data_IF_017402427143
#
_entry.id   IF_017402427143
#
_cell.length_a   1.000
_cell.length_b   1.000
_cell.length_c   1.000
_cell.angle_alpha   90.00
_cell.angle_beta   90.00
_cell.angle_gamma   90.00
#
_symmetry.space_group_name_H-M   'P 1'
#
loop_
_entity.id
_entity.type
_entity.pdbx_description
1 polymer ?
#
# COMPACT_ATOMS: atom_id res chain seq x y z
N UNK A 1 5.93 -7.61 2.97
CA UNK A 1 6.87 -6.64 3.57
C UNK A 1 7.97 -6.03 2.73
N UNK A 2 8.51 -5.28 2.29
CA UNK A 2 9.51 -4.85 1.79
C UNK A 2 10.18 -3.86 2.50
N UNK A 3 11.53 -4.23 3.20
CA UNK A 3 12.24 -3.05 3.72
C UNK A 3 13.16 -2.75 3.11
N UNK A 4 13.95 -1.79 2.59
CA UNK A 4 15.05 -1.10 1.70
C UNK A 4 16.14 -1.72 2.69
N UNK A 5 17.50 -1.64 2.51
CA UNK A 5 18.62 -1.70 2.94
C UNK A 5 19.11 -0.79 3.76
N UNK A 6 19.21 -0.58 5.26
CA UNK A 6 19.85 0.85 5.87
C UNK A 6 18.40 1.22 6.11
N UNK A 7 18.57 2.64 6.63
CA UNK A 7 17.21 3.17 7.25
C UNK A 7 16.54 3.51 6.60
N UNK A 8 15.24 2.94 6.31
CA UNK A 8 14.13 3.35 5.93
C UNK A 8 13.78 5.20 5.86
N UNK A 9 13.49 6.03 4.87
CA UNK A 9 13.61 7.48 4.95
C UNK A 9 11.80 7.49 4.17
N UNK A 10 10.66 7.11 4.48
CA UNK A 10 9.59 7.23 4.01
C UNK A 10 8.91 5.54 4.35
N UNK A 11 7.92 5.39 4.11
CA UNK A 11 6.91 4.42 4.20
C UNK A 11 5.79 4.47 3.61
N UNK A 12 5.25 3.44 2.93
CA UNK A 12 4.06 3.54 1.60
C UNK A 12 3.09 2.39 2.42
N UNK A 13 2.27 2.73 2.16
CA UNK A 13 1.08 1.16 2.95
C UNK A 13 -0.01 1.39 1.52
N UNK A 14 0.02 -0.36 0.94
CA UNK A 14 -0.13 -0.11 -0.19
C UNK A 14 -1.67 -1.30 -0.07
N UNK A 15 -2.25 -0.65 -0.17
CA UNK A 15 -4.31 -1.54 -0.05
C UNK A 15 -4.54 -1.73 -1.45
N UNK A 16 -4.43 -3.44 -1.18
CA UNK A 16 -4.94 -3.98 -2.55
C UNK A 16 -6.67 -4.46 -2.60
N UNK A 17 -6.96 -4.61 -3.80
CA UNK A 17 -8.57 -4.89 -4.02
C UNK A 17 -8.41 -6.50 -3.35
N UNK A 18 -9.97 -6.95 -3.22
CA UNK A 18 -10.09 -7.91 -2.75
C UNK A 18 -9.24 -9.60 -3.63
N UNK A 19 -8.92 -10.01 -2.61
CA UNK A 19 -7.54 -11.08 -3.39
C UNK A 19 -6.16 -10.68 -3.68
N UNK A 20 -6.38 -9.24 -4.01
CA UNK A 20 -5.04 -8.91 -4.41
C UNK A 20 -3.47 -9.11 -3.85
N UNK A 21 -2.31 -9.04 -4.11
CA UNK A 21 -0.86 -9.53 -3.32
C UNK A 21 -0.57 -8.05 -3.92
N UNK A 22 0.68 -8.42 -3.50
CA UNK A 22 1.68 -7.27 -4.02
C UNK A 22 2.32 -7.44 -5.74
N UNK A 23 1.92 -9.05 -5.81
CA UNK A 23 2.57 -9.57 -7.58
C UNK A 23 1.41 -9.30 -8.77
N UNK A 24 -0.18 -9.05 -7.70
CA UNK A 24 -1.33 -8.94 -8.94
C UNK A 24 -1.76 -7.70 -8.95
N UNK A 25 -1.54 -6.86 -7.95
CA UNK A 25 -2.25 -5.45 -7.32
C UNK A 25 -0.42 -4.62 -7.79
N UNK A 26 0.54 -4.47 -7.62
CA UNK A 26 1.55 -3.53 -7.56
C UNK A 26 2.64 -4.10 -8.58
N UNK A 27 2.55 -4.92 -9.54
CA UNK A 27 3.42 -5.59 -10.21
C UNK A 27 2.83 -5.74 -11.57
N UNK A 28 3.47 -4.82 -12.85
CA UNK A 28 3.39 -5.23 -14.16
C UNK A 28 4.32 -6.62 -14.66
N UNK A 29 3.66 -7.25 -15.49
CA UNK A 29 4.26 -8.19 -16.39
C UNK A 29 3.74 -8.05 -17.94
N UNK A 30 5.07 -8.30 -18.63
CA UNK A 30 4.74 -8.17 -20.21
C UNK A 30 3.61 -9.55 -20.33
N UNK A 31 3.85 -10.84 -19.65
CA UNK A 31 2.43 -11.83 -19.36
C UNK A 31 1.50 -11.73 -19.71
N UNK A 32 1.18 -10.67 -18.68
CA UNK A 32 -0.60 -10.30 -18.65
C UNK A 32 -0.86 -9.69 -19.51
N UNK A 33 -0.09 -9.02 -20.75
CA UNK A 33 -0.49 -7.99 -22.07
C UNK A 33 0.20 -8.77 -22.71
N UNK A 34 0.97 -9.61 -23.23
CA UNK A 34 1.10 -10.27 -24.30
C UNK A 34 0.06 -11.75 -24.90
N UNK A 35 -0.72 -11.38 -25.23
CA UNK A 35 -1.51 -12.09 -26.07
C UNK A 35 -1.64 -11.94 -27.56
N UNK A 36 -0.66 -10.99 -27.69
CA UNK A 36 -0.29 -11.10 -29.55
C UNK A 36 0.92 -10.94 -29.81
N UNK A 37 2.02 -11.62 -30.09
CA UNK A 37 2.73 -11.96 -32.02
C UNK A 37 3.80 -12.21 -31.52
N UNK A 38 3.92 -13.76 -32.09
CA UNK A 38 5.11 -14.49 -32.42
C UNK A 38 5.74 -14.14 -34.11
N UNK A 39 7.22 -13.29 -33.48
CA UNK A 39 8.19 -13.56 -34.28
C UNK A 39 9.53 -13.36 -34.08
N UNK A 40 10.34 -14.24 -34.37
CA UNK A 40 11.84 -14.35 -34.51
C UNK A 40 12.61 -13.30 -34.14
N UNK A 41 13.11 -13.24 -32.92
CA UNK A 41 14.62 -12.37 -32.35
C UNK A 41 14.92 -12.71 -30.78
N UNK A 42 15.63 -12.79 -30.62
CA UNK A 42 16.05 -13.16 -28.97
C UNK A 42 16.37 -11.21 -28.41
N UNK A 43 14.87 -11.09 -28.30
CA UNK A 43 14.55 -9.71 -27.59
C UNK A 43 14.63 -10.31 -26.19
N UNK A 44 15.39 -9.81 -25.06
CA UNK A 44 14.60 -9.59 -23.76
C UNK A 44 13.50 -9.52 -23.13
N UNK A 45 12.78 -11.09 -22.96
CA UNK A 45 11.73 -10.80 -21.97
C UNK A 45 11.97 -9.37 -21.20
N UNK A 46 10.64 -8.78 -21.72
CA UNK A 46 10.79 -7.35 -20.78
C UNK A 46 10.42 -7.94 -18.90
N UNK A 47 11.32 -7.25 -18.03
CA UNK A 47 11.27 -7.30 -16.99
C UNK A 47 10.07 -6.63 -16.12
N UNK A 48 9.32 -7.86 -15.02
CA UNK A 48 8.13 -7.47 -14.58
C UNK A 48 8.79 -5.92 -13.43
N UNK A 49 7.82 -4.94 -13.16
CA UNK A 49 8.36 -3.89 -12.88
C UNK A 49 7.11 -4.14 -11.50
N UNK A 50 7.50 -3.97 -10.02
CA UNK A 50 6.97 -3.84 -9.17
C UNK A 50 6.82 -1.94 -9.03
N UNK A 51 5.82 -1.33 -9.54
CA UNK A 51 6.34 -0.23 -9.53
C UNK A 51 6.30 0.75 -8.48
N UNK A 52 6.21 0.26 -7.46
CA UNK A 52 6.01 0.71 -6.10
C UNK A 52 7.11 0.99 -5.25
N UNK A 53 8.05 0.11 -5.49
CA UNK A 53 10.03 0.15 -5.43
C UNK A 53 10.30 0.58 -6.90
N UNK A 54 10.07 0.21 -7.62
CA UNK A 54 11.21 0.58 -9.02
C UNK A 54 11.08 1.18 -9.69
N UNK A 55 10.05 2.28 -9.86
CA UNK A 55 9.53 3.39 -9.77
C UNK A 55 9.21 4.58 -8.99
N UNK A 56 9.69 4.42 -7.80
CA UNK A 56 10.23 5.52 -6.75
C UNK A 56 10.74 6.55 -7.40
N UNK A 57 10.11 7.73 -6.71
CA UNK A 57 11.30 9.36 -7.68
C UNK A 57 12.43 9.11 -6.87
N UNK A 58 13.36 9.74 -6.97
CA UNK A 58 14.99 9.70 -6.38
C UNK A 58 15.62 10.15 -5.02
N UNK A 59 14.27 11.21 -5.14
CA UNK A 59 13.80 11.98 -4.11
C UNK A 59 13.26 11.31 -2.65
N UNK A 60 12.11 10.74 -3.09
CA UNK A 60 11.75 9.50 -2.06
C UNK A 60 12.51 7.98 -2.25
N UNK A 61 14.24 7.91 -1.76
CA UNK A 61 14.87 6.51 -2.22
C UNK A 61 14.81 5.77 -0.98
N UNK A 62 14.64 4.49 -0.59
CA UNK A 62 14.21 3.88 0.08
C UNK A 62 13.39 3.30 1.22
N UNK A 63 11.86 3.63 0.44
CA UNK A 63 11.06 3.66 1.55
C UNK A 63 10.67 1.93 2.00
N UNK A 64 10.43 2.11 3.20
CA UNK A 64 9.58 0.59 3.43
C UNK A 64 7.90 0.93 3.04
N UNK A 65 7.77 -0.64 1.95
CA UNK A 65 6.27 -0.81 1.36
C UNK A 65 5.82 -2.19 2.23
N UNK A 66 4.57 -1.57 2.23
CA UNK A 66 3.73 -2.55 3.33
C UNK A 66 2.37 -3.18 2.06
N UNK A 67 2.37 -3.80 1.96
CA UNK A 67 1.30 -4.71 0.78
C UNK A 67 0.49 -5.00 2.02
N UNK A 68 -0.67 -4.66 1.98
CA UNK A 68 -1.74 -4.77 2.77
C UNK A 68 -2.96 -5.56 1.66
N UNK A 69 -3.14 -6.44 1.94
CA UNK A 69 -4.19 -7.77 1.57
C UNK A 69 -5.10 -8.24 2.91
N UNK A 70 -6.19 -8.58 1.97
CA UNK A 70 -7.66 -8.48 3.04
C UNK A 70 -8.19 -9.80 2.48
N UNK A 71 -8.50 -10.87 2.96
CA UNK A 71 -9.29 -12.13 2.63
C UNK A 71 -11.08 -12.19 2.39
N UNK A 72 -11.63 -13.00 1.77
CA UNK A 72 -13.31 -13.16 2.12
C UNK A 72 -13.87 -12.48 2.78
N UNK A 73 -12.93 -13.29 3.97
CA UNK A 73 -13.42 -12.97 5.53
C UNK A 73 -13.12 -11.66 6.37
N UNK A 74 -12.78 -11.06 5.80
CA UNK A 74 -11.87 -9.37 6.04
C UNK A 74 -13.19 -8.60 5.82
N UNK A 75 -14.13 -8.74 4.01
CA UNK A 75 -14.66 -7.81 3.78
C UNK A 75 -15.82 -7.61 4.43
N UNK A 76 -15.90 -8.39 5.56
CA UNK A 76 -17.44 -7.44 6.80
C UNK A 76 -16.36 -6.60 7.60
N UNK A 77 -17.32 -5.54 7.24
CA UNK A 77 -16.85 -3.72 7.85
C UNK A 77 -16.39 -4.37 9.47
N UNK A 78 -16.92 -5.26 10.12
CA UNK A 78 -16.98 -5.18 11.20
C UNK A 78 -15.38 -6.01 11.96
N UNK A 79 -14.64 -6.54 10.90
CA UNK A 79 -13.19 -6.74 11.34
C UNK A 79 -11.78 -5.94 11.23
N UNK A 80 -12.71 -4.90 10.87
CA UNK A 80 -11.41 -3.62 10.00
C UNK A 80 -11.05 -3.28 11.85
N UNK A 81 -11.76 -3.32 13.24
CA UNK A 81 -11.70 -2.62 14.19
C UNK A 81 -10.01 -3.53 14.75
N UNK A 82 -10.20 -4.75 14.56
CA UNK A 82 -8.59 -5.19 14.45
C UNK A 82 -7.54 -4.60 13.84
N UNK A 83 -7.53 -4.60 12.33
CA UNK A 83 -7.05 -3.94 11.57
C UNK A 83 -6.52 -2.47 12.05
N UNK A 84 -7.17 -1.65 12.20
CA UNK A 84 -6.95 -0.12 12.64
C UNK A 84 -5.91 -0.63 13.83
N UNK A 85 -6.10 -1.21 15.06
CA UNK A 85 -5.37 -1.49 16.22
C UNK A 85 -3.95 -2.11 15.91
N UNK A 86 -4.07 -3.14 14.77
CA UNK A 86 -2.82 -3.48 14.38
C UNK A 86 -1.69 -2.46 13.66
N UNK A 87 -2.61 -1.88 12.60
CA UNK A 87 -2.11 -0.88 12.52
C UNK A 87 -0.83 0.25 13.10
N UNK A 88 -1.95 0.83 13.90
CA UNK A 88 -1.39 1.64 15.40
C UNK A 88 -0.39 0.96 15.95
N UNK A 89 -0.60 0.23 16.09
CA UNK A 89 0.92 -0.52 16.93
C UNK A 89 2.05 -1.28 16.17
N UNK A 90 1.12 -1.01 14.83
CA UNK A 90 2.38 -1.20 14.06
C UNK A 90 3.19 0.28 13.80
N UNK A 91 2.39 1.01 13.58
CA UNK A 91 3.62 2.29 13.17
C UNK A 91 4.07 2.78 14.64
N UNK A 92 3.35 2.54 15.59
CA UNK A 92 3.88 2.82 17.26
C UNK A 92 5.43 2.52 16.91
N UNK A 93 5.29 0.84 17.03
CA UNK A 93 6.48 -0.17 16.67
C UNK A 93 7.76 -0.08 15.80
N UNK A 94 7.25 0.96 14.60
CA UNK A 94 8.55 1.01 13.34
C UNK A 94 8.45 2.48 13.53
N UNK A 95 8.84 3.20 14.63
CA UNK A 95 8.94 4.73 14.23
C UNK A 95 10.12 5.13 13.38
N UNK A 96 9.21 6.26 12.57
CA UNK A 96 10.04 6.85 11.53
C UNK A 96 10.35 8.60 11.85
N UNK A 97 11.21 9.46 11.54
CA UNK A 97 12.17 10.61 11.74
C UNK A 97 10.22 11.56 11.39
N UNK A 98 9.60 12.06 12.21
CA UNK A 98 8.10 12.93 12.19
C UNK A 98 8.79 13.52 10.70
N UNK A 99 9.66 13.48 10.36
CA UNK A 99 9.65 14.10 8.63
C UNK A 99 9.74 13.20 7.74
N UNK A 100 9.75 12.26 7.92
CA UNK A 100 9.81 10.81 7.15
C UNK A 100 7.93 11.15 6.35
N UNK A 101 7.78 10.63 5.17
CA UNK A 101 6.80 10.72 4.56
C UNK A 101 6.09 9.48 4.99
N UNK A 102 4.59 9.52 4.99
CA UNK A 102 4.18 8.18 4.77
C UNK A 102 3.07 8.49 3.80
N UNK A 103 2.91 7.53 2.88
CA UNK A 103 2.00 7.15 1.74
C UNK A 103 1.20 6.38 1.75
N UNK A 104 -0.01 6.33 1.30
CA UNK A 104 -1.37 5.50 1.19
C UNK A 104 -1.69 5.33 -0.22
N UNK A 105 -1.33 3.88 -0.51
CA UNK A 105 -2.07 4.01 -1.67
C UNK A 105 -2.94 2.44 -1.53
N UNK A 106 -4.29 3.26 -2.40
CA UNK A 106 -5.65 1.89 -2.53
C UNK A 106 -5.78 2.32 -3.49
N UNK A 107 -6.10 0.48 -3.58
CA UNK A 107 -6.79 0.06 -5.22
C UNK A 107 -8.11 -0.73 -4.76
N UNK A 108 -8.88 -0.67 -5.68
CA UNK A 108 -10.54 -0.73 -5.16
C UNK A 108 -11.05 -1.20 -3.77
N UNK A 109 -11.69 -2.03 -3.23
CA UNK A 109 -12.07 -2.32 -2.15
C UNK A 109 -11.05 -2.11 -1.13
N UNK A 110 -9.62 -1.76 -1.33
CA UNK A 110 -8.63 -1.40 -0.60
C UNK A 110 -8.62 0.11 -0.10
N UNK A 111 -9.83 0.96 -0.91
CA UNK A 111 -9.97 2.63 -0.36
C UNK A 111 -11.04 2.28 0.77
N UNK A 112 -11.99 1.54 1.17
CA UNK A 112 -12.44 1.26 1.93
C UNK A 112 -12.31 0.86 3.24
N UNK A 113 -11.27 -0.04 2.99
CA UNK A 113 -10.28 -0.39 4.13
C UNK A 113 -9.74 0.46 4.83
N UNK A 114 -8.61 1.36 3.77
CA UNK A 114 -8.07 2.32 4.07
C UNK A 114 -9.10 3.65 5.09
N UNK A 115 -10.40 4.10 4.64
CA UNK A 115 -10.95 4.92 5.24
C UNK A 115 -11.54 4.62 6.29
N UNK A 116 -11.92 3.34 6.77
CA UNK A 116 -12.59 2.92 8.03
C UNK A 116 -11.40 3.02 9.14
N UNK A 117 -10.12 2.44 8.70
CA UNK A 117 -9.05 2.45 9.42
C UNK A 117 -8.63 4.00 10.04
N UNK A 118 -8.82 4.59 9.07
CA UNK A 118 -8.27 6.04 9.37
C UNK A 118 -9.51 7.06 9.74
N UNK A 119 -10.55 6.39 10.34
CA UNK A 119 -12.27 6.93 10.86
C UNK A 119 -12.05 6.32 12.40
N UNK A 120 -11.46 5.00 12.67
CA UNK A 120 -10.91 4.77 13.83
C UNK A 120 -9.65 4.85 14.45
N UNK A 121 -8.77 4.97 13.49
CA UNK A 121 -8.08 5.82 14.18
C UNK A 121 -8.18 7.46 14.76
N UNK A 122 -8.78 7.98 14.14
CA UNK A 122 -9.41 9.50 14.57
C UNK A 122 -9.73 9.46 15.58
N UNK A 123 -11.08 8.58 15.65
CA UNK A 123 -12.16 8.36 16.75
C UNK A 123 -11.66 7.66 18.08
N UNK A 124 -10.32 6.83 18.12
CA UNK A 124 -9.42 6.79 19.02
C UNK A 124 -8.46 7.85 19.41
N UNK A 125 -7.93 9.12 18.54
CA UNK A 125 -7.46 10.16 18.44
C UNK A 125 -8.03 11.40 18.84
N UNK A 126 -9.09 11.21 19.93
CA UNK A 126 -9.49 12.27 20.84
C UNK A 126 -8.73 11.95 21.74
N UNK A 127 -8.06 10.81 22.25
CA UNK A 127 -6.60 11.21 22.79
C UNK A 127 -5.25 11.22 22.47
N UNK A 128 -5.34 11.90 21.47
CA UNK A 128 -4.17 12.58 20.82
C UNK A 128 -2.62 11.84 20.52
N UNK A 129 -2.84 11.35 19.44
CA UNK A 129 -1.37 10.87 18.75
C UNK A 129 -0.84 11.38 17.39
N UNK A 130 -0.07 11.72 17.60
CA UNK A 130 1.18 12.94 16.66
C UNK A 130 1.18 12.09 15.37
N UNK A 131 0.99 11.08 15.41
CA UNK A 131 1.60 10.32 13.86
C UNK A 131 0.60 9.93 12.76
N UNK A 132 -1.21 10.85 13.13
CA UNK A 132 -1.66 11.21 12.22
C UNK A 132 -1.26 12.35 11.94
N UNK A 133 -0.87 13.23 12.03
CA UNK A 133 -0.84 14.50 12.07
C UNK A 133 0.33 14.60 10.40
N UNK A 134 1.04 13.57 10.62
CA UNK A 134 2.32 13.57 9.73
C UNK A 134 1.81 12.38 8.45
N UNK A 135 0.50 12.16 8.44
CA UNK A 135 -0.05 11.23 7.30
C UNK A 135 -0.55 12.40 6.30
N UNK A 136 0.38 12.47 5.44
CA UNK A 136 0.20 13.96 4.54
C UNK A 136 -0.19 13.32 3.06
N UNK A 137 -0.21 12.16 2.37
CA UNK A 137 -0.28 11.82 0.98
C UNK A 137 -1.25 10.39 0.73
N UNK A 138 -2.07 10.68 0.06
CA UNK A 138 -3.20 9.24 -0.29
C UNK A 138 -3.30 9.39 -1.72
N UNK A 139 -3.02 8.23 -2.42
CA UNK A 139 -3.19 8.15 -3.46
C UNK A 139 -4.23 6.93 -3.75
N UNK A 140 -5.82 6.97 -4.30
CA UNK A 140 -6.68 6.15 -5.13
C UNK A 140 -6.72 6.22 -6.32
N UNK A 141 -6.57 4.29 -6.12
CA UNK A 141 -7.21 4.13 -7.82
C UNK A 141 -8.14 3.49 -8.00
N UNK A 142 -9.16 3.40 -8.92
CA UNK A 142 -10.57 2.92 -9.05
C UNK A 142 -11.30 2.25 -7.75
N UNK A 143 -11.54 3.43 -6.89
CA UNK A 143 -12.18 3.24 -5.45
C UNK A 143 -13.30 3.61 -5.79
N UNK A 144 -14.54 2.35 -5.94
CA UNK A 144 -15.87 2.95 -5.50
C UNK A 144 -16.48 3.01 -4.44
N UNK A 145 -16.65 4.59 -4.17
CA UNK A 145 -17.55 5.29 -2.84
C UNK A 145 -19.20 4.94 -2.71
N UNK A 146 -19.22 3.86 -3.64
CA UNK A 146 -20.78 3.19 -3.04
C UNK A 146 -20.77 2.15 -1.48
N UNK A 147 -20.83 2.80 -0.67
CA UNK A 147 -21.45 2.18 0.91
C UNK A 147 -22.20 3.45 1.37
#
# INVERSE_FOLDING_TARGET
MYKPEGCARGRIFAFHDFGGSWRTSWTWSPTSDAAISPSSGVVPSPRSVFWLRDLLPQEFPHCAIYSVGYGPQDAKFTRYGNFAQHFDQHLKSTPLDERAPTVFIAHGMGGNVLKRVLEELEAECYTRTPQLDDLKRFIFLGVSTDV
#
